data_IF_996042852254
#
_entry.id   IF_996042852254
#
_cell.length_a   1.000
_cell.length_b   1.000
_cell.length_c   1.000
_cell.angle_alpha   90.00
_cell.angle_beta   90.00
_cell.angle_gamma   90.00
#
_symmetry.space_group_name_H-M   'P 1'
#
loop_
_entity.id
_entity.type
_entity.pdbx_description
1 polymer ?
#
# COMPACT_ATOMS: atom_id res chain seq x y z
N UNK A 1 6.05 -13.57 -15.78
CA UNK A 1 7.02 -14.05 -15.17
C UNK A 1 7.78 -14.02 -13.59
N UNK A 2 7.02 -13.05 -13.04
CA UNK A 2 7.11 -13.01 -11.68
C UNK A 2 5.87 -14.10 -10.93
N UNK A 3 5.39 -14.88 -11.21
CA UNK A 3 4.50 -15.75 -10.45
C UNK A 3 5.51 -17.01 -9.75
N UNK A 4 6.38 -17.55 -10.87
CA UNK A 4 8.02 -18.65 -9.89
C UNK A 4 8.39 -18.17 -9.03
N UNK A 5 8.90 -16.88 -9.12
CA UNK A 5 9.70 -16.28 -8.23
C UNK A 5 9.10 -16.06 -7.35
N UNK A 6 7.51 -15.15 -6.54
CA UNK A 6 6.71 -14.93 -5.88
C UNK A 6 6.87 -16.07 -4.79
N UNK A 7 6.00 -17.39 -5.81
CA UNK A 7 5.82 -18.99 -5.27
C UNK A 7 6.95 -19.24 -4.35
N UNK A 8 7.91 -19.60 -5.19
CA UNK A 8 9.10 -19.65 -4.22
C UNK A 8 9.70 -18.84 -3.18
N UNK A 9 9.67 -17.80 -3.17
CA UNK A 9 9.71 -16.46 -2.23
C UNK A 9 8.90 -16.70 -0.90
N UNK A 10 7.40 -16.83 -1.19
CA UNK A 10 6.76 -17.69 0.07
C UNK A 10 6.90 -18.79 0.15
N UNK A 11 7.56 -19.96 -0.24
CA UNK A 11 8.21 -21.28 -0.01
C UNK A 11 9.13 -21.35 0.86
N UNK A 12 9.89 -20.34 0.72
CA UNK A 12 11.20 -20.32 1.63
C UNK A 12 11.27 -19.26 2.56
N UNK A 13 10.61 -18.20 2.60
CA UNK A 13 10.01 -17.47 3.82
C UNK A 13 9.30 -18.29 4.52
N UNK A 14 8.07 -19.40 3.97
CA UNK A 14 7.53 -20.32 4.97
C UNK A 14 8.36 -20.98 5.66
N UNK A 15 9.37 -21.98 5.16
CA UNK A 15 10.18 -22.61 5.64
C UNK A 15 11.16 -22.17 6.84
N UNK A 16 11.48 -20.58 5.97
CA UNK A 16 12.31 -20.12 7.42
C UNK A 16 12.08 -19.78 8.88
N UNK A 17 10.42 -19.53 8.91
CA UNK A 17 9.61 -19.19 10.09
C UNK A 17 9.35 -20.55 10.49
N UNK A 18 8.88 -21.62 9.80
CA UNK A 18 8.70 -22.77 10.70
C UNK A 18 10.11 -23.44 11.37
N UNK A 19 11.03 -22.94 10.81
CA UNK A 19 12.48 -23.41 11.69
C UNK A 19 12.96 -22.18 12.74
N UNK A 20 12.02 -21.07 12.40
CA UNK A 20 12.01 -20.04 13.69
C UNK A 20 10.81 -20.24 14.68
N UNK A 21 10.09 -21.02 14.57
CA UNK A 21 8.77 -21.14 15.34
C UNK A 21 7.77 -20.18 15.40
N UNK A 22 7.82 -19.26 14.22
CA UNK A 22 6.67 -18.00 14.22
C UNK A 22 5.56 -18.20 13.77
N UNK A 23 4.65 -17.81 14.36
CA UNK A 23 3.66 -18.15 14.45
C UNK A 23 2.74 -17.75 12.95
N UNK A 24 1.93 -18.85 12.28
CA UNK A 24 1.38 -18.72 11.33
C UNK A 24 2.11 -18.24 10.34
N UNK A 25 3.36 -19.31 10.16
CA UNK A 25 4.23 -18.79 8.90
C UNK A 25 3.44 -19.14 7.59
N UNK A 26 3.18 -19.69 7.29
CA UNK A 26 2.16 -19.49 5.81
C UNK A 26 1.96 -18.45 5.33
N UNK A 27 0.79 -17.76 6.14
CA UNK A 27 -0.27 -16.94 6.12
C UNK A 27 0.80 -15.36 5.92
N UNK A 28 1.71 -15.70 6.92
CA UNK A 28 2.11 -14.05 7.15
C UNK A 28 3.41 -14.66 5.71
N UNK A 29 3.56 -15.59 5.39
CA UNK A 29 4.84 -14.96 4.32
C UNK A 29 4.08 -14.83 3.15
N UNK A 30 2.65 -15.38 2.96
CA UNK A 30 2.03 -15.17 2.03
C UNK A 30 1.58 -13.56 1.77
N UNK A 31 1.49 -13.39 2.87
CA UNK A 31 0.78 -11.70 3.02
C UNK A 31 2.23 -10.47 2.46
N UNK A 32 3.06 -11.00 2.83
CA UNK A 32 4.24 -9.96 3.06
C UNK A 32 4.46 -10.23 1.47
N UNK A 33 4.98 -11.58 0.91
CA UNK A 33 4.78 -12.01 -0.76
C UNK A 33 4.19 -11.01 -1.17
N UNK A 34 2.41 -11.30 -1.23
CA UNK A 34 1.50 -10.58 -1.79
C UNK A 34 1.73 -8.70 -1.55
N UNK A 35 1.91 -8.36 -0.67
CA UNK A 35 2.37 -7.35 -0.10
C UNK A 35 3.65 -6.58 -0.77
N UNK A 36 4.32 -7.23 -1.07
CA UNK A 36 5.66 -6.73 -1.90
C UNK A 36 5.41 -7.00 -3.45
N UNK A 37 5.30 -7.62 -4.19
CA UNK A 37 4.57 -8.16 -5.27
C UNK A 37 3.60 -6.78 -5.62
N UNK A 38 2.36 -7.18 -4.71
CA UNK A 38 1.30 -5.90 -5.00
C UNK A 38 1.70 -4.12 -4.88
N UNK A 39 2.98 -4.17 -4.06
CA UNK A 39 3.39 -2.50 -3.99
C UNK A 39 4.55 -1.87 -4.79
N UNK A 40 5.43 -2.89 -4.71
CA UNK A 40 6.76 -2.62 -5.33
C UNK A 40 6.77 -1.98 -6.34
N UNK A 41 5.71 -2.60 -7.63
CA UNK A 41 5.84 -2.13 -8.97
C UNK A 41 5.28 -0.88 -9.06
N UNK A 42 4.23 -0.68 -8.30
CA UNK A 42 3.70 0.59 -8.40
C UNK A 42 4.87 1.70 -7.55
N UNK A 43 5.55 1.36 -6.54
CA UNK A 43 6.27 2.22 -5.99
C UNK A 43 7.53 1.90 -7.04
N UNK A 44 8.19 1.34 -7.62
CA UNK A 44 8.97 1.43 -8.85
C UNK A 44 8.90 2.38 -9.81
N UNK A 45 7.24 2.12 -10.62
CA UNK A 45 6.60 3.30 -11.42
C UNK A 45 6.62 4.76 -11.31
N UNK A 46 6.30 4.58 -9.86
CA UNK A 46 6.04 6.01 -8.98
C UNK A 46 7.07 6.78 -8.99
N UNK A 47 8.54 6.08 -8.71
CA UNK A 47 10.10 6.42 -8.59
C UNK A 47 10.73 6.54 -10.01
N UNK A 48 10.33 6.06 -11.06
CA UNK A 48 10.80 5.87 -12.33
C UNK A 48 11.09 7.73 -12.61
N UNK A 49 11.93 8.60 -12.90
CA UNK A 49 12.22 9.42 -13.46
C UNK A 49 10.88 9.77 -14.48
N UNK A 50 10.08 10.77 -14.57
CA UNK A 50 9.53 11.26 -15.92
C UNK A 50 10.56 12.57 -16.36
N UNK A 51 11.09 12.39 -17.84
CA UNK A 51 11.87 13.67 -18.30
C UNK A 51 11.50 14.67 -18.42
N UNK A 52 9.94 15.45 -17.88
CA UNK A 52 9.32 16.43 -17.53
C UNK A 52 9.27 17.12 -16.69
N UNK A 53 9.50 18.63 -16.90
CA UNK A 53 10.46 19.26 -15.69
C UNK A 53 9.52 19.07 -14.43
N UNK A 54 10.06 19.79 -13.36
CA UNK A 54 9.79 19.88 -12.42
C UNK A 54 8.67 20.99 -11.78
N UNK A 55 7.35 20.72 -11.90
CA UNK A 55 6.59 21.54 -11.02
C UNK A 55 6.17 20.79 -9.27
N UNK A 56 6.37 21.32 -8.29
CA UNK A 56 5.57 20.61 -7.09
C UNK A 56 4.96 22.00 -6.77
N UNK A 57 3.83 21.43 -6.18
CA UNK A 57 2.97 22.29 -5.79
C UNK A 57 2.30 21.68 -4.42
N UNK A 58 2.31 22.39 -3.42
CA UNK A 58 2.05 22.05 -1.66
C UNK A 58 0.76 22.49 -1.43
N UNK A 59 0.04 23.33 -2.35
CA UNK A 59 -1.34 23.76 -2.25
C UNK A 59 -2.20 22.62 -2.19
N UNK A 60 -3.14 21.82 -1.14
CA UNK A 60 -3.57 20.80 -1.33
C UNK A 60 -5.25 21.11 -2.21
N UNK A 61 -5.95 20.70 -2.72
CA UNK A 61 -6.84 21.18 -3.57
C UNK A 61 -6.61 22.02 -5.03
N UNK A 62 -5.52 22.57 -4.98
CA UNK A 62 -4.73 23.24 -6.69
C UNK A 62 -5.25 22.27 -7.42
N UNK A 63 -4.92 21.11 -7.72
CA UNK A 63 -5.16 20.29 -9.02
C UNK A 63 -7.03 20.20 -9.42
N UNK A 64 -8.18 20.25 -8.15
CA UNK A 64 -9.24 20.49 -8.84
C UNK A 64 -9.23 21.28 -9.75
N UNK A 65 -8.98 22.21 -10.40
CA UNK A 65 -9.15 22.98 -11.38
C UNK A 65 -8.54 22.74 -12.20
N UNK A 66 -7.70 22.02 -12.22
CA UNK A 66 -7.15 20.81 -13.69
C UNK A 66 -7.85 20.06 -13.75
N UNK A 67 -8.35 19.37 -12.95
CA UNK A 67 -9.10 18.17 -12.79
C UNK A 67 -10.48 18.67 -14.18
N UNK A 68 -10.95 19.21 -14.00
CA UNK A 68 -12.38 19.87 -14.32
C UNK A 68 -11.86 20.20 -15.93
N UNK A 69 -10.54 20.54 -16.61
CA UNK A 69 -9.87 21.12 -17.99
C UNK A 69 -9.76 19.93 -18.28
N UNK A 70 -9.06 18.95 -17.66
CA UNK A 70 -8.80 17.67 -18.39
C UNK A 70 -9.64 16.75 -19.05
N UNK A 71 -9.21 15.71 -19.74
CA UNK A 71 -10.64 14.79 -19.88
C UNK A 71 -10.66 13.63 -18.86
N UNK A 72 -11.77 13.34 -18.81
CA UNK A 72 -12.48 11.92 -17.96
C UNK A 72 -11.37 11.35 -17.68
N UNK A 73 -11.05 10.71 -19.20
CA UNK A 73 -10.40 9.52 -18.81
C UNK A 73 -8.61 9.71 -18.45
N UNK A 74 -7.90 10.30 -18.24
CA UNK A 74 -6.94 10.97 -18.10
C UNK A 74 -7.20 11.42 -16.41
N UNK A 75 -7.84 12.22 -15.75
CA UNK A 75 -8.30 11.86 -14.32
C UNK A 75 -8.58 10.95 -13.72
N UNK A 76 -9.20 9.67 -14.38
CA UNK A 76 -9.65 8.82 -13.97
C UNK A 76 -8.68 7.45 -13.73
N UNK A 77 -7.74 7.54 -14.41
CA UNK A 77 -6.29 7.05 -14.47
C UNK A 77 -4.94 7.15 -13.63
N UNK A 78 -5.16 8.35 -13.72
CA UNK A 78 -4.06 9.28 -12.68
C UNK A 78 -4.81 8.94 -10.77
N UNK A 79 -6.58 8.85 -10.75
CA UNK A 79 -7.02 8.37 -8.89
C UNK A 79 -6.99 7.23 -8.94
N UNK A 80 -6.94 6.50 -10.22
CA UNK A 80 -7.11 4.64 -9.82
C UNK A 80 -5.76 4.50 -9.68
N UNK A 81 -5.04 4.87 -10.52
CA UNK A 81 -3.29 4.18 -10.42
C UNK A 81 -2.52 4.99 -8.54
N UNK A 82 -3.18 5.92 -8.42
CA UNK A 82 -2.94 6.30 -6.89
C UNK A 82 -3.65 5.31 -6.28
N UNK A 83 -4.94 5.31 -6.15
CA UNK A 83 -5.54 4.39 -5.30
C UNK A 83 -5.10 2.37 -5.46
N UNK A 84 -3.92 2.14 -5.95
CA UNK A 84 -3.40 1.39 -6.30
C UNK A 84 -2.43 0.89 -5.60
N UNK A 85 -1.34 1.97 -5.30
CA UNK A 85 -0.20 2.12 -5.29
C UNK A 85 -0.26 1.05 -4.04
N UNK A 86 -1.19 1.97 -2.79
CA UNK A 86 -0.50 1.25 -1.33
C UNK A 86 -1.93 -0.03 -1.12
N UNK A 87 -3.01 -0.32 -2.59
CA UNK A 87 -3.62 -1.31 -2.12
C UNK A 87 -4.09 -2.68 -1.65
N UNK A 88 -2.63 -3.46 -2.12
CA UNK A 88 -2.03 -4.41 -1.75
C UNK A 88 -1.35 -4.48 0.03
N UNK A 89 -1.14 -3.27 0.19
CA UNK A 89 -0.52 -2.89 1.61
C UNK A 89 -1.64 -3.20 2.33
N UNK A 90 -2.44 -2.20 2.32
CA UNK A 90 -4.15 -2.25 2.86
C UNK A 90 -5.17 -3.48 3.44
N UNK A 91 -4.71 -4.01 1.96
CA UNK A 91 -5.36 -5.60 2.00
C UNK A 91 -4.96 -6.35 2.87
N UNK A 92 -3.05 -6.81 2.76
CA UNK A 92 -2.63 -7.46 3.61
C UNK A 92 -2.25 -7.68 4.83
N UNK A 93 -1.90 -6.17 5.09
CA UNK A 93 -1.51 -6.03 6.14
C UNK A 93 -2.36 -6.33 7.76
N UNK A 94 -3.81 -6.38 7.50
CA UNK A 94 -4.54 -6.58 8.61
C UNK A 94 -4.06 -8.66 8.66
N UNK A 95 -4.23 -8.72 7.67
CA UNK A 95 -4.30 -10.29 7.55
C UNK A 95 -2.94 -11.19 7.62
N UNK A 96 -2.23 -10.26 7.68
CA UNK A 96 -0.89 -10.63 8.73
C UNK A 96 -0.63 -10.45 9.81
N UNK A 97 -1.16 -9.66 10.46
CA UNK A 97 -1.01 -9.19 12.03
C UNK A 97 -1.97 -8.45 12.76
N UNK A 98 -2.75 -9.38 13.96
CA UNK A 98 -3.46 -8.70 14.60
C UNK A 98 -3.31 -7.16 14.48
N UNK A 99 -1.60 -6.59 15.08
CA UNK A 99 -1.52 -5.49 15.46
C UNK A 99 -1.56 -4.34 14.46
N UNK A 100 -2.21 -4.99 13.48
CA UNK A 100 -2.66 -3.70 12.16
C UNK A 100 -4.32 -4.30 11.83
N UNK A 101 -4.96 -5.13 12.79
CA UNK A 101 -6.16 -5.29 11.63
C UNK A 101 -6.77 -4.17 12.63
N UNK A 102 -7.19 -3.26 12.34
CA UNK A 102 -7.32 -1.81 12.73
C UNK A 102 -7.63 -1.16 11.53
N UNK A 103 -8.44 -0.15 11.27
CA UNK A 103 -8.61 1.22 9.70
C UNK A 103 -7.63 2.12 10.05
N UNK A 104 -8.01 2.66 11.38
CA UNK A 104 -7.01 3.44 11.56
C UNK A 104 -5.42 3.54 11.47
N UNK A 105 -5.39 1.90 12.00
CA UNK A 105 -3.30 1.64 11.62
C UNK A 105 -3.11 1.46 10.40
N UNK A 106 -3.81 1.07 9.47
CA UNK A 106 -3.50 0.80 8.07
C UNK A 106 -3.74 1.87 7.41
N UNK A 107 -4.98 3.38 7.87
CA UNK A 107 -4.44 4.55 7.69
C UNK A 107 -3.10 5.06 7.66
N UNK A 108 -2.69 5.18 8.89
CA UNK A 108 -1.79 5.45 9.45
C UNK A 108 -0.09 5.30 8.81
N UNK A 109 -0.30 3.77 8.51
CA UNK A 109 0.62 3.15 8.00
C UNK A 109 0.65 3.53 6.82
N UNK A 110 -0.54 3.52 5.94
CA UNK A 110 -0.68 3.77 4.40
C UNK A 110 0.00 5.21 3.89
N UNK A 111 -0.54 6.54 5.24
CA UNK A 111 -0.06 7.84 4.94
C UNK A 111 1.09 7.83 5.35
N UNK A 112 2.13 7.23 6.32
CA UNK A 112 3.84 7.52 6.54
C UNK A 112 4.25 7.19 5.36
N UNK A 113 3.55 5.75 4.63
CA UNK A 113 4.72 5.39 3.08
C UNK A 113 4.36 6.25 2.37
N UNK A 114 3.18 7.00 2.13
CA UNK A 114 2.87 7.82 1.06
C UNK A 114 3.84 9.21 0.74
N UNK A 115 4.00 9.71 2.41
CA UNK A 115 4.63 10.78 2.59
C UNK A 115 5.76 10.38 2.70
N UNK A 116 6.87 9.37 2.42
CA UNK A 116 7.90 9.17 2.62
C UNK A 116 8.26 8.74 1.12
N UNK A 117 7.23 8.26 0.28
CA UNK A 117 7.75 8.21 -1.24
C UNK A 117 7.37 9.77 -1.70
N UNK A 118 7.01 10.43 -1.16
CA UNK A 118 6.74 12.11 -1.91
C UNK A 118 8.01 12.46 -1.38
N UNK A 119 8.36 12.77 0.43
CA UNK A 119 10.17 13.00 0.28
C UNK A 119 11.31 12.82 -0.76
N UNK A 120 10.88 11.40 -0.87
CA UNK A 120 11.98 10.88 -1.79
C UNK A 120 11.86 11.28 -3.26
N UNK A 121 10.47 11.31 -3.81
CA UNK A 121 10.23 12.22 -5.02
C UNK A 121 10.64 13.90 -5.14
N UNK A 122 10.38 14.33 -3.93
CA UNK A 122 11.16 15.61 -3.68
C UNK A 122 12.73 15.50 -3.30
N UNK A 123 12.99 14.87 -2.96
CA UNK A 123 14.66 15.00 -2.85
C UNK A 123 15.09 14.29 -3.73
N UNK A 124 14.61 13.26 -4.69
CA UNK A 124 15.33 12.95 -6.32
C UNK A 124 15.23 13.73 -6.94
N UNK A 125 14.25 14.77 -6.97
CA UNK A 125 13.68 15.99 -8.35
C UNK A 125 13.12 14.68 -9.53
N UNK A 126 12.50 13.90 -9.23
CA UNK A 126 11.85 13.34 -10.28
C UNK A 126 10.77 14.01 -11.38
N UNK A 127 10.65 15.32 -11.42
CA UNK A 127 9.92 16.10 -12.55
C UNK A 127 8.45 15.43 -12.23
N UNK A 128 7.72 14.91 -11.33
CA UNK A 128 6.53 14.35 -10.91
C UNK A 128 5.98 15.29 -10.31
N UNK A 129 4.67 15.97 -10.50
CA UNK A 129 3.58 16.34 -9.76
C UNK A 129 3.39 15.76 -8.74
N UNK A 130 4.15 16.18 -7.28
CA UNK A 130 3.59 14.88 -5.99
C UNK A 130 2.89 16.75 -4.98
N UNK A 131 1.06 15.79 -5.25
CA UNK A 131 0.33 16.51 -4.34
C UNK A 131 0.19 16.05 -2.98
N UNK A 132 -0.58 16.79 -1.83
CA UNK A 132 -0.81 16.29 -0.83
C UNK A 132 -2.01 15.69 -1.62
N UNK A 133 -3.06 15.61 -2.16
CA UNK A 133 -4.12 15.02 -2.83
C UNK A 133 -3.54 13.21 -3.15
N UNK A 134 -2.42 13.43 -3.72
CA UNK A 134 -1.85 11.90 -3.53
C UNK A 134 -1.83 10.92 -2.99
N UNK A 135 -1.72 11.83 -1.60
CA UNK A 135 -0.88 11.26 -0.25
C UNK A 135 -2.44 10.80 0.57
N UNK A 136 -3.61 11.38 0.25
CA UNK A 136 -5.15 11.12 0.51
C UNK A 136 -5.68 10.17 -0.24
N UNK A 137 -5.26 9.98 -1.68
CA UNK A 137 -6.19 9.18 -2.55
C UNK A 137 -4.92 7.53 -2.31
N UNK A 138 -3.83 7.72 -1.99
CA UNK A 138 -3.05 6.31 -1.57
C UNK A 138 -3.34 5.80 0.05
N UNK A 139 -4.04 6.68 0.36
CA UNK A 139 -4.07 6.61 2.10
C UNK A 139 -5.50 6.00 2.02
N UNK A 140 -6.91 6.31 1.31
CA UNK A 140 -8.03 5.61 1.38
C UNK A 140 -7.76 4.78 0.03
N UNK A 141 -7.16 4.94 -0.83
CA UNK A 141 -7.10 3.02 -1.48
C UNK A 141 -6.52 2.11 -0.61
N UNK A 142 -6.04 2.63 0.43
CA UNK A 142 -5.12 1.30 1.14
C UNK A 142 -6.60 0.81 2.55
N UNK A 143 -7.26 2.14 2.88
CA UNK A 143 -8.36 1.45 3.68
C UNK A 143 -9.64 0.66 3.16
N UNK A 144 -9.56 1.17 1.75
CA UNK A 144 -10.67 0.34 1.04
C UNK A 144 -10.27 -0.93 0.75
N UNK A 145 -9.03 -0.94 0.30
CA UNK A 145 -8.98 -2.61 0.26
C UNK A 145 -8.48 -3.36 1.53
N UNK A 146 -8.31 -2.67 2.88
CA UNK A 146 -8.12 -3.85 3.91
C UNK A 146 -9.81 -3.64 4.62
N UNK A 147 -10.81 -2.92 3.90
CA UNK A 147 -12.53 -3.52 3.85
C UNK A 147 -12.61 -4.69 3.53
N UNK A 148 -12.52 -4.88 1.96
CA UNK A 148 -12.64 -5.80 1.33
C UNK A 148 -11.93 -7.71 2.15
N UNK A 149 -10.95 -6.68 2.48
CA UNK A 149 -10.29 -7.66 2.93
C UNK A 149 -10.49 -8.48 4.66
N UNK A 150 -11.41 -7.65 5.07
CA UNK A 150 -11.85 -7.38 6.47
C UNK A 150 -12.69 -8.99 7.05
N UNK A 151 -12.93 -9.55 6.29
CA UNK A 151 -13.47 -10.96 6.54
C UNK A 151 -12.60 -12.43 6.75
N UNK A 152 -10.61 -11.39 6.78
CA UNK A 152 -9.90 -12.82 6.68
C UNK A 152 -8.28 -11.95 7.37
N UNK A 153 -9.35 -10.76 7.84
CA UNK A 153 -8.35 -10.19 9.16
C UNK A 153 -7.78 -10.94 10.38
N UNK A 154 -6.69 -11.08 10.95
CA UNK A 154 -6.00 -11.88 11.36
C UNK A 154 -7.20 -11.36 13.10
N UNK A 155 -8.11 -12.27 13.52
CA UNK A 155 -9.12 -12.68 14.45
C UNK A 155 -8.13 -12.12 16.02
N UNK A 156 -8.51 -10.73 16.38
CA UNK A 156 -8.46 -10.88 17.86
C UNK A 156 -9.13 -12.12 18.47
N UNK A 157 -8.29 -12.87 19.14
CA UNK A 157 -8.67 -13.91 20.33
C UNK A 157 -9.44 -12.70 20.68
N UNK A 158 -10.62 -12.28 20.88
CA UNK A 158 -11.27 -11.47 22.11
C UNK A 158 -11.35 -12.63 23.03
N UNK A 159 -10.49 -12.50 24.20
CA UNK A 159 -9.68 -13.51 25.54
C UNK A 159 -10.94 -14.12 25.71
N UNK A 160 -10.66 -15.34 25.43
CA UNK A 160 -12.27 -16.22 25.69
C UNK A 160 -11.98 -16.60 27.54
N UNK A 161 -13.35 -15.63 27.97
CA UNK A 161 -13.33 -15.97 29.29
C UNK A 161 -12.59 -17.39 29.61
N UNK A 162 -11.66 -17.96 30.36
CA UNK A 162 -11.60 -18.84 31.13
C UNK A 162 -12.49 -18.95 32.13
N UNK A 163 -13.70 -19.66 31.97
CA UNK A 163 -14.70 -20.45 33.17
C UNK A 163 -13.95 -20.96 34.27
N UNK A 164 -14.07 -19.93 35.49
CA UNK A 164 -13.37 -20.40 37.01
C UNK A 164 -14.34 -21.44 36.96
#
# INVERSE_FOLDING_TARGET
MALPVALLAALVLTRLRKRANHPAPLRTALADVGIVAGTAPWVWMILTPLHRGVRVTLVPFHELGWFFTQPFGTVFVQVVGNLLVFAALGALLPVRSRRFASLPRVALVAALASTTVEVLQYGLRLGRHSTVDDVLINTAGAVLFALVTRRWWADRIAARTVPR
#
